data_IF_484505469672
#
_entry.id   IF_484505469672
#
_cell.length_a   1.000
_cell.length_b   1.000
_cell.length_c   1.000
_cell.angle_alpha   90.00
_cell.angle_beta   90.00
_cell.angle_gamma   90.00
#
_symmetry.space_group_name_H-M   'P 1'
#
loop_
_entity.id
_entity.type
_entity.pdbx_description
1 polymer ?
#
# COMPACT_ATOMS: atom_id res chain seq x y z
N UNK A 1 12.95 -3.96 8.37
CA UNK A 1 13.28 -2.33 8.19
C UNK A 1 12.72 -1.58 8.47
N UNK A 2 13.12 -0.10 8.16
CA UNK A 2 12.41 1.43 8.03
C UNK A 2 11.46 1.59 7.14
N UNK A 3 10.69 1.87 7.94
CA UNK A 3 9.25 2.38 6.88
C UNK A 3 9.65 3.71 6.42
N UNK A 4 9.45 3.80 5.31
CA UNK A 4 9.77 4.86 4.02
C UNK A 4 8.55 5.64 4.09
N UNK A 5 8.41 6.91 4.60
CA UNK A 5 7.43 7.95 4.53
C UNK A 5 8.19 9.16 5.05
N UNK A 6 6.99 10.04 3.72
CA UNK A 6 7.24 11.79 5.15
C UNK A 6 6.47 11.61 6.04
N UNK A 7 5.41 10.83 6.45
CA UNK A 7 4.60 10.84 7.39
C UNK A 7 5.06 12.38 8.62
N UNK A 8 5.97 11.70 9.16
CA UNK A 8 6.56 12.56 10.30
C UNK A 8 6.70 14.29 10.05
N UNK A 9 6.72 14.33 8.34
CA UNK A 9 6.85 16.49 8.06
C UNK A 9 5.86 16.39 7.69
N UNK A 10 4.92 15.68 7.11
CA UNK A 10 3.43 16.21 6.51
C UNK A 10 2.14 15.85 7.28
N UNK A 11 2.60 15.43 8.19
CA UNK A 11 1.32 15.16 9.59
C UNK A 11 1.65 15.58 10.64
N UNK A 12 0.40 16.36 11.19
CA UNK A 12 0.85 16.94 12.94
C UNK A 12 0.78 15.58 13.68
N UNK A 13 1.68 15.50 14.62
CA UNK A 13 1.00 14.90 15.63
C UNK A 13 -0.58 14.94 16.13
N UNK A 14 -1.17 13.66 16.99
CA UNK A 14 -0.60 12.52 16.99
C UNK A 14 -0.51 11.74 15.74
N UNK A 15 -1.43 12.30 14.34
CA UNK A 15 -1.49 11.72 12.97
C UNK A 15 -0.15 11.29 12.53
N UNK A 16 0.89 11.66 12.38
CA UNK A 16 1.97 11.46 11.89
C UNK A 16 2.13 9.73 12.47
N UNK A 17 2.14 9.70 13.99
CA UNK A 17 2.52 8.83 14.74
C UNK A 17 1.72 7.56 14.72
N UNK A 18 0.61 7.87 14.32
CA UNK A 18 -0.26 6.79 13.79
C UNK A 18 -0.51 6.76 12.53
N UNK A 19 -0.15 7.07 11.74
CA UNK A 19 -0.15 6.59 9.90
C UNK A 19 1.49 5.80 9.98
N UNK A 20 2.12 6.10 10.62
CA UNK A 20 3.48 5.40 11.00
C UNK A 20 3.23 4.13 11.08
N UNK A 21 2.06 3.81 12.24
CA UNK A 21 2.20 2.66 12.79
C UNK A 21 1.07 1.86 11.68
N UNK A 22 0.19 2.49 10.90
CA UNK A 22 -0.66 1.99 9.95
C UNK A 22 -0.18 1.08 9.36
N UNK A 23 1.13 1.84 8.48
CA UNK A 23 1.84 1.55 7.63
C UNK A 23 2.68 0.07 7.68
N UNK A 24 2.49 -0.73 7.02
CA UNK A 24 3.63 -1.90 6.41
C UNK A 24 4.45 -2.04 5.58
N UNK A 25 5.80 -2.78 5.90
CA UNK A 25 6.70 -2.97 5.00
C UNK A 25 7.34 -3.98 5.22
N UNK A 26 7.10 -5.00 4.13
CA UNK A 26 6.41 -5.67 3.42
C UNK A 26 4.88 -5.77 3.87
N UNK A 27 4.07 -5.65 2.40
CA UNK A 27 2.52 -6.12 2.92
C UNK A 27 2.77 -7.49 1.84
N UNK A 28 2.11 -8.31 2.26
CA UNK A 28 1.81 -9.89 2.65
C UNK A 28 0.23 -10.23 1.52
N UNK A 29 0.13 -10.17 0.53
CA UNK A 29 -1.01 -10.71 -0.29
C UNK A 29 -0.76 -12.01 -0.59
N UNK A 30 -0.98 -13.09 0.33
CA UNK A 30 -0.94 -14.96 -0.22
C UNK A 30 -1.84 -15.58 -0.44
N UNK A 31 -3.02 -14.62 -0.67
CA UNK A 31 -4.47 -15.18 -1.15
C UNK A 31 -4.59 -14.96 -2.63
N UNK A 32 -3.54 -13.87 -3.01
CA UNK A 32 -3.62 -14.22 -4.72
C UNK A 32 -3.12 -15.44 -5.13
N UNK A 33 -3.51 -15.75 -6.46
CA UNK A 33 -2.96 -16.94 -6.43
C UNK A 33 -1.65 -16.52 -7.63
N UNK A 34 -0.42 -17.34 -7.08
CA UNK A 34 0.94 -16.87 -7.90
C UNK A 34 1.18 -17.23 -8.92
N UNK A 35 1.49 -16.17 -9.87
CA UNK A 35 1.59 -16.18 -11.76
C UNK A 35 3.01 -15.68 -12.01
N UNK A 36 3.31 -16.31 -12.48
CA UNK A 36 4.95 -15.35 -13.31
C UNK A 36 3.97 -13.93 -13.81
N UNK A 37 4.79 -12.92 -13.64
CA UNK A 37 4.26 -11.83 -15.00
C UNK A 37 2.98 -11.65 -14.93
N UNK A 38 2.56 -11.30 -13.52
CA UNK A 38 1.18 -10.75 -13.41
C UNK A 38 1.14 -9.29 -13.59
N UNK A 39 0.10 -8.81 -14.41
CA UNK A 39 -0.14 -7.31 -14.54
C UNK A 39 -0.36 -6.44 -13.48
N UNK A 40 -0.64 -5.32 -13.15
CA UNK A 40 -0.99 -4.42 -12.02
C UNK A 40 -2.47 -4.88 -11.57
N UNK A 41 -3.20 -4.68 -13.12
CA UNK A 41 -4.61 -4.94 -13.05
C UNK A 41 -5.09 -6.72 -12.26
N UNK A 42 -4.62 -7.10 -13.04
CA UNK A 42 -4.67 -8.91 -12.54
C UNK A 42 -4.68 -8.38 -10.86
N UNK A 43 -3.46 -7.88 -10.45
CA UNK A 43 -2.79 -7.76 -8.93
C UNK A 43 -3.91 -7.51 -8.56
N UNK A 44 -4.33 -6.17 -8.68
CA UNK A 44 -5.87 -5.31 -8.25
C UNK A 44 -7.08 -5.94 -8.25
N UNK A 45 -7.32 -6.88 -9.42
CA UNK A 45 -8.65 -7.66 -9.41
C UNK A 45 -8.46 -8.66 -8.54
N UNK A 46 -7.57 -9.08 -8.19
CA UNK A 46 -7.73 -10.37 -7.24
C UNK A 46 -7.61 -10.01 -5.79
N UNK A 47 -6.95 -8.89 -5.79
CA UNK A 47 -7.27 -7.99 -4.32
C UNK A 47 -8.63 -7.58 -4.03
N UNK A 48 -9.26 -6.95 -4.67
CA UNK A 48 -10.87 -6.77 -4.73
C UNK A 48 -11.88 -7.67 -4.74
N UNK A 49 -11.61 -9.16 -5.00
CA UNK A 49 -11.81 -10.25 -5.04
C UNK A 49 -12.41 -10.73 -4.07
N UNK A 50 -11.33 -10.50 -3.24
CA UNK A 50 -11.19 -11.12 -1.69
C UNK A 50 -10.27 -9.76 -0.85
N UNK A 51 -11.82 -9.00 -0.91
CA UNK A 51 -11.82 -7.41 -0.35
C UNK A 51 -11.40 -7.77 1.49
N UNK A 52 -12.25 -8.90 1.82
CA UNK A 52 -12.18 -9.43 3.51
C UNK A 52 -10.30 -9.79 3.54
N UNK A 53 -9.89 -10.26 2.74
CA UNK A 53 -8.85 -10.81 3.05
C UNK A 53 -7.59 -9.63 2.72
N UNK A 54 -7.68 -8.86 1.86
CA UNK A 54 -7.16 -7.52 1.65
C UNK A 54 -6.91 -6.21 2.93
N UNK A 55 -8.71 -6.64 3.95
CA UNK A 55 -8.58 -5.69 4.37
C UNK A 55 -8.36 -6.45 6.11
N UNK A 56 -8.12 -7.63 5.85
CA UNK A 56 -7.02 -8.00 7.06
C UNK A 56 -5.71 -8.00 6.92
N UNK A 57 -5.09 -8.01 5.84
CA UNK A 57 -4.06 -7.19 5.70
C UNK A 57 -3.43 -6.39 5.80
N UNK A 58 -4.18 -5.07 5.09
CA UNK A 58 -4.10 -3.51 5.56
C UNK A 58 -4.19 -3.36 7.38
N UNK A 59 -5.27 -4.04 7.98
CA UNK A 59 -4.94 -3.64 8.94
C UNK A 59 -6.34 -3.55 9.50
N UNK A 60 -6.01 -2.80 10.93
CA UNK A 60 -7.91 -2.16 11.28
C UNK A 60 -8.23 -0.75 10.91
N UNK A 61 -9.17 -0.62 10.96
CA UNK A 61 -9.99 0.67 10.56
C UNK A 61 -10.38 0.93 9.11
N UNK A 62 -9.55 0.36 8.36
CA UNK A 62 -9.90 0.34 6.95
C UNK A 62 -11.23 -0.16 6.19
N UNK A 63 -12.25 0.57 5.68
CA UNK A 63 -13.07 0.41 4.78
C UNK A 63 -12.91 0.82 3.26
N UNK A 64 -13.23 -0.47 2.31
CA UNK A 64 -12.95 0.08 1.22
C UNK A 64 -13.75 0.44 0.40
N UNK A 65 -13.79 1.86 -0.59
CA UNK A 65 -14.70 2.48 -1.14
C UNK A 65 -14.78 2.00 -2.76
N UNK A 66 -13.70 1.93 -3.45
CA UNK A 66 -13.72 1.38 -4.67
C UNK A 66 -12.35 1.11 -5.25
N UNK A 67 -12.22 0.49 -5.85
CA UNK A 67 -11.12 0.18 -7.22
C UNK A 67 -11.25 1.09 -8.43
N UNK A 68 -10.44 1.58 -9.26
CA UNK A 68 -10.32 2.07 -10.21
C UNK A 68 -11.74 3.68 -9.87
N UNK A 69 -10.84 4.45 -9.02
CA UNK A 69 -12.12 5.05 -8.19
C UNK A 69 -12.02 6.45 -9.60
N UNK A 70 -13.17 6.97 -10.05
CA UNK A 70 -12.94 7.74 -10.91
C UNK A 70 -13.28 9.20 -10.45
N UNK A 71 -12.40 10.06 -10.39
CA UNK A 71 -12.51 11.57 -10.36
C UNK A 71 -11.97 12.37 -11.42
N UNK A 72 -12.87 13.15 -11.87
CA UNK A 72 -13.45 14.17 -12.95
C UNK A 72 -12.46 15.48 -12.41
N UNK A 73 -11.10 16.03 -12.52
CA UNK A 73 -10.41 17.59 -12.39
C UNK A 73 -10.06 18.05 -13.55
N UNK A 74 -11.00 18.70 -13.90
CA UNK A 74 -10.77 20.40 -15.14
C UNK A 74 -11.12 19.59 -15.93
N UNK A 75 -11.89 18.60 -16.38
CA UNK A 75 -12.81 18.02 -17.38
C UNK A 75 -11.78 16.91 -17.54
N UNK A 76 -10.78 16.69 -17.26
CA UNK A 76 -10.18 15.15 -17.70
C UNK A 76 -10.24 13.83 -16.27
N UNK A 77 -10.57 12.79 -16.87
CA UNK A 77 -10.60 11.53 -16.23
C UNK A 77 -9.26 10.99 -15.41
N UNK A 78 -9.24 10.71 -14.47
CA UNK A 78 -8.57 10.00 -13.51
C UNK A 78 -8.77 8.79 -12.88
N UNK A 79 -7.93 8.08 -12.99
CA UNK A 79 -8.62 6.49 -11.78
C UNK A 79 -7.71 6.56 -11.07
N UNK A 80 -8.50 6.15 -9.48
CA UNK A 80 -7.57 5.74 -8.15
C UNK A 80 -7.23 4.61 -8.57
N UNK A 81 -6.15 3.64 -8.48
CA UNK A 81 -6.26 1.95 -7.92
C UNK A 81 -7.37 1.49 -7.39
N UNK A 82 -6.86 1.77 -5.47
CA UNK A 82 -7.93 1.38 -4.17
C UNK A 82 -7.82 2.80 -3.25
N UNK A 83 -9.13 2.79 -3.21
CA UNK A 83 -9.45 4.18 -2.48
C UNK A 83 -9.96 3.32 -1.20
N UNK A 84 -9.67 3.74 -0.18
CA UNK A 84 -10.21 2.92 1.03
C UNK A 84 -10.23 4.68 1.93
N UNK A 85 -11.44 4.54 3.39
CA UNK A 85 -11.36 5.30 4.46
C UNK A 85 -10.73 4.60 5.72
N UNK A 86 -9.83 5.24 6.59
CA UNK A 86 -9.45 4.99 7.63
C UNK A 86 -9.96 5.50 8.98
N UNK A 87 -10.51 4.78 9.41
CA UNK A 87 -11.64 5.35 10.92
C UNK A 87 -10.50 6.01 11.75
N UNK A 88 -9.60 5.19 12.25
CA UNK A 88 -8.59 5.81 13.22
C UNK A 88 -8.07 6.79 12.47
N UNK A 89 -7.55 6.98 11.74
CA UNK A 89 -6.58 8.60 11.23
C UNK A 89 -7.69 9.24 10.50
N UNK A 90 -8.98 9.11 10.35
CA UNK A 90 -10.10 9.85 9.69
C UNK A 90 -9.55 10.09 8.84
N UNK A 91 -9.44 9.78 7.96
CA UNK A 91 -8.87 10.22 6.89
C UNK A 91 -9.57 9.16 5.41
N UNK A 92 -9.33 9.46 4.14
CA UNK A 92 -8.87 8.72 2.62
C UNK A 92 -7.61 8.31 2.57
N UNK A 93 -7.59 6.97 2.47
CA UNK A 93 -6.48 6.32 1.94
C UNK A 93 -6.27 5.76 0.63
N UNK A 94 -5.71 6.54 -0.53
CA UNK A 94 -5.33 6.37 -1.67
C UNK A 94 -4.31 5.13 -2.04
N UNK A 95 -4.57 3.86 -2.16
CA UNK A 95 -3.44 3.21 -2.46
C UNK A 95 -2.81 3.03 -4.08
N UNK A 96 -1.79 3.09 -4.66
CA UNK A 96 -1.45 2.83 -5.78
C UNK A 96 -0.66 1.38 -6.01
N UNK A 97 -0.95 0.81 -7.13
CA UNK A 97 0.04 -0.63 -7.02
C UNK A 97 0.83 -0.48 -8.60
N UNK A 98 2.20 -1.01 -8.43
CA UNK A 98 3.06 -0.98 -9.38
C UNK A 98 3.59 -2.37 -9.40
N UNK A 99 4.08 -3.10 -10.28
CA UNK A 99 4.67 -4.01 -10.64
C UNK A 99 6.02 -4.50 -10.82
N UNK A 100 6.91 -2.96 -10.28
CA UNK A 100 8.20 -3.39 -10.75
C UNK A 100 8.55 -2.52 -9.19
N UNK A 101 9.83 -2.61 -9.44
CA UNK A 101 10.72 -1.66 -8.48
C UNK A 101 10.08 0.16 -8.73
N UNK A 102 10.25 0.79 -7.64
CA UNK A 102 9.67 1.76 -6.93
C UNK A 102 10.62 3.00 -8.05
N UNK A 103 10.14 4.21 -8.59
CA UNK A 103 10.13 5.27 -9.70
C UNK A 103 10.29 6.70 -8.83
N UNK A 104 10.53 7.38 -9.04
CA UNK A 104 10.02 9.00 -8.45
C UNK A 104 8.88 9.44 -8.94
N UNK A 105 8.80 8.92 -10.25
CA UNK A 105 7.28 9.83 -10.98
C UNK A 105 6.25 8.93 -10.49
N UNK A 106 6.14 7.82 -9.68
CA UNK A 106 4.90 7.23 -9.30
C UNK A 106 4.71 8.13 -7.72
N UNK A 107 5.43 8.62 -6.98
CA UNK A 107 5.42 9.40 -6.28
C UNK A 107 5.02 11.06 -6.45
N UNK A 108 4.94 11.78 -7.62
CA UNK A 108 4.59 12.82 -7.96
C UNK A 108 2.95 12.56 -8.63
N UNK A 109 2.91 11.26 -8.96
CA UNK A 109 1.60 10.80 -9.70
C UNK A 109 0.42 10.65 -8.16
N UNK A 110 0.70 9.98 -7.56
CA UNK A 110 -0.27 9.76 -6.46
C UNK A 110 -0.18 11.29 -5.37
N UNK A 111 0.69 12.07 -5.52
CA UNK A 111 1.00 13.31 -5.03
C UNK A 111 -0.15 13.81 -5.40
N UNK A 112 -0.09 14.31 -7.09
CA UNK A 112 -1.40 14.27 -7.63
C UNK A 112 -2.72 13.72 -7.19
N UNK A 113 -2.70 12.86 -6.81
CA UNK A 113 -4.08 11.94 -6.53
C UNK A 113 -4.48 12.56 -5.43
N UNK A 114 -3.54 12.59 -4.71
CA UNK A 114 -4.27 13.01 -3.30
C UNK A 114 -4.95 14.73 -2.70
N UNK A 115 -4.29 15.53 -3.75
CA UNK A 115 -4.32 16.75 -3.86
C UNK A 115 -5.81 16.86 -4.46
N UNK A 116 -6.26 16.23 -5.29
CA UNK A 116 -7.64 15.66 -5.88
C UNK A 116 -8.93 14.79 -5.44
N UNK A 117 -7.98 14.03 -4.24
CA UNK A 117 -9.31 13.76 -3.04
C UNK A 117 -9.28 15.13 -2.06
N UNK A 118 -8.43 15.37 -1.53
CA UNK A 118 -8.54 16.44 -1.22
C UNK A 118 -9.80 17.68 -1.17
N UNK A 119 -9.16 17.73 -2.58
CA UNK A 119 -10.06 18.91 -3.16
C UNK A 119 -11.55 18.55 -3.47
N UNK A 120 -11.81 17.81 -4.09
CA UNK A 120 -13.00 17.09 -3.89
C UNK A 120 -13.95 15.41 -3.16
N UNK A 121 -13.08 14.94 -2.54
CA UNK A 121 -13.99 13.90 -1.88
C UNK A 121 -13.81 14.62 -0.24
N UNK A 122 -12.50 14.93 0.01
CA UNK A 122 -12.62 15.29 1.58
C UNK A 122 -13.72 16.36 2.15
N UNK A 123 -13.91 15.88 3.00
CA UNK A 123 -15.25 17.34 4.00
C UNK A 123 -14.26 17.54 5.04
N UNK A 124 -15.03 18.92 5.91
CA UNK A 124 -14.04 19.40 6.44
C UNK A 124 -13.86 19.34 7.72
N UNK A 125 -14.11 17.98 8.29
CA UNK A 125 -13.75 16.97 9.86
C UNK A 125 -12.79 16.03 9.39
N UNK A 126 -12.70 15.82 8.06
CA UNK A 126 -11.43 14.25 7.73
C UNK A 126 -9.87 15.44 7.90
N UNK A 127 -9.19 14.12 7.86
CA UNK A 127 -7.67 14.96 8.20
C UNK A 127 -7.14 14.97 6.72
N UNK A 128 -6.11 15.59 6.92
CA UNK A 128 -5.30 15.56 5.03
C UNK A 128 -5.36 13.84 4.59
N UNK A 129 -5.64 13.20 3.19
CA UNK A 129 -5.27 12.30 2.75
C UNK A 129 -4.31 11.61 3.06
N UNK A 130 -4.30 10.24 2.99
CA UNK A 130 -2.95 9.48 2.91
C UNK A 130 -2.32 8.61 1.90
N UNK A 131 -1.48 8.72 0.96
CA UNK A 131 -1.10 7.76 0.13
C UNK A 131 0.15 6.72 0.38
N UNK A 132 -0.39 5.71 -0.18
CA UNK A 132 0.57 4.24 -0.01
C UNK A 132 1.05 3.92 -1.03
N UNK A 133 2.26 3.61 -1.82
CA UNK A 133 2.60 3.23 -2.86
C UNK A 133 3.53 1.92 -2.83
N UNK A 134 2.79 1.02 -3.23
CA UNK A 134 3.09 -0.37 -3.27
C UNK A 134 4.06 -0.62 -4.15
N UNK A 135 4.65 -1.29 -4.18
CA UNK A 135 6.04 -1.78 -5.48
C UNK A 135 6.33 -3.07 -5.00
N UNK A 136 6.77 -3.63 -5.87
CA UNK A 136 7.62 -4.95 -5.95
C UNK A 136 8.83 -5.26 -5.08
N UNK A 137 9.68 -3.75 -5.30
CA UNK A 137 10.61 -3.68 -4.63
C UNK A 137 10.87 -2.28 -4.70
N UNK A 138 11.85 -1.73 -3.96
CA UNK A 138 12.09 -0.33 -3.84
C UNK A 138 13.76 -0.34 -3.04
N UNK A 139 14.08 1.11 -3.64
CA UNK A 139 15.76 1.21 -3.45
C UNK A 139 14.94 2.33 -2.08
N UNK A 140 15.17 2.05 -0.91
CA UNK A 140 14.95 3.18 0.28
C UNK A 140 15.42 4.60 0.53
N UNK A 141 16.74 4.57 -0.15
CA UNK A 141 17.23 6.22 -0.26
C UNK A 141 16.65 6.98 -1.57
N UNK A 142 16.47 6.22 -2.93
CA UNK A 142 15.93 6.53 -3.77
C UNK A 142 14.45 6.87 -3.12
N UNK A 143 13.18 6.43 -2.95
CA UNK A 143 12.15 6.43 -1.97
C UNK A 143 12.28 7.52 -1.16
N UNK A 144 13.23 7.75 -0.41
CA UNK A 144 13.30 9.17 0.70
C UNK A 144 13.80 10.67 -0.21
N UNK A 145 14.10 10.58 -0.83
CA UNK A 145 14.65 11.57 -1.66
C UNK A 145 13.50 12.21 -2.45
N UNK A 146 12.51 10.79 -3.02
CA UNK A 146 11.38 11.33 -3.55
C UNK A 146 10.18 12.40 -3.17
N UNK A 147 10.38 11.82 -1.44
CA UNK A 147 9.51 12.13 -0.86
C UNK A 147 9.75 13.65 -0.04
N UNK A 148 10.94 13.82 0.31
CA UNK A 148 11.18 15.08 0.46
C UNK A 148 10.25 16.42 0.02
N UNK A 149 10.74 16.20 -1.58
CA UNK A 149 9.91 17.25 -2.11
C UNK A 149 8.40 17.29 -2.19
N UNK A 150 7.34 16.19 -2.17
CA UNK A 150 6.19 15.79 -1.94
C UNK A 150 5.68 16.24 -0.96
N UNK A 151 4.62 17.09 -1.38
CA UNK A 151 3.65 17.74 -0.47
C UNK A 151 2.53 17.09 0.31
N UNK A 152 2.26 16.56 -0.04
CA UNK A 152 0.87 15.01 0.29
C UNK A 152 1.67 14.02 1.26
N UNK A 153 1.12 13.56 2.13
CA UNK A 153 1.40 12.40 3.03
C UNK A 153 1.84 11.04 2.29
N UNK A 154 2.38 10.56 1.83
CA UNK A 154 2.69 9.22 1.45
C UNK A 154 4.29 8.28 1.71
N UNK A 155 3.11 7.00 1.94
CA UNK A 155 4.83 6.26 2.59
C UNK A 155 4.44 5.12 1.09
N UNK A 156 6.23 4.33 1.38
CA UNK A 156 6.05 3.49 -0.23
C UNK A 156 6.75 2.89 0.83
N UNK A 157 5.76 1.01 0.85
CA UNK A 157 6.12 -0.31 0.78
C UNK A 157 6.31 -0.85 -0.15
N UNK A 158 6.86 -2.01 -0.15
CA UNK A 158 7.30 -3.40 -0.96
C UNK A 158 5.67 -4.14 -0.63
N UNK A 159 5.37 -4.97 -1.83
CA UNK A 159 4.65 -6.00 -1.24
C UNK A 159 5.18 -7.54 -1.67
N UNK A 160 4.25 -8.70 -1.45
CA UNK A 160 4.41 -9.42 -2.00
C UNK A 160 3.23 -10.64 -1.99
N UNK A 161 3.10 -11.40 -3.80
CA UNK A 161 2.03 -11.90 -3.56
C UNK A 161 1.66 -13.47 -2.95
N UNK A 162 2.67 -13.99 -2.53
CA UNK A 162 2.92 -15.33 -1.85
C UNK A 162 3.83 -15.08 -0.57
N UNK A 163 3.63 -15.40 0.53
CA UNK A 163 4.01 -15.98 2.18
C UNK A 163 5.48 -16.99 1.32
N UNK A 164 5.67 -17.50 0.27
CA UNK A 164 6.44 -18.45 0.10
C UNK A 164 8.03 -17.76 0.46
N UNK A 165 8.67 -18.66 1.07
CA UNK A 165 10.39 -18.23 1.40
C UNK A 165 10.79 -18.51 0.59
N UNK A 166 11.69 -17.57 0.27
CA UNK A 166 12.68 -17.94 -0.74
C UNK A 166 13.49 -19.35 -0.96
N UNK A 167 13.60 -19.58 -1.90
CA UNK A 167 13.84 -21.31 -2.35
C UNK A 167 15.37 -21.82 -1.31
N UNK A 168 15.88 -20.94 -1.47
CA UNK A 168 17.03 -21.31 -0.22
C UNK A 168 16.83 -21.59 1.33
N UNK A 169 16.01 -20.76 1.76
CA UNK A 169 15.16 -20.97 3.05
C UNK A 169 14.70 -22.06 3.20
N UNK A 170 13.45 -22.31 2.18
CA UNK A 170 12.26 -23.51 2.14
C UNK A 170 13.52 -25.06 2.57
N UNK A 171 14.50 -24.71 1.25
CA UNK A 171 15.29 -26.02 1.85
C UNK A 171 16.05 -26.17 3.37
N UNK A 172 16.20 -25.25 3.90
CA UNK A 172 16.65 -25.67 5.16
C UNK A 172 15.85 -25.50 6.37
N UNK A 173 14.31 -25.49 5.57
CA UNK A 173 13.28 -25.78 6.97
C UNK A 173 13.30 -27.40 6.66
N UNK A 174 12.43 -27.76 8.19
CA UNK A 174 12.28 -29.29 8.10
C UNK A 174 10.73 -29.48 7.26
N UNK A 175 10.75 -30.54 6.65
CA UNK A 175 9.72 -30.52 5.86
C UNK A 175 8.47 -30.86 6.96
N UNK A 176 7.38 -31.23 6.53
CA UNK A 176 6.04 -31.63 7.43
C UNK A 176 6.44 -32.96 7.55
N UNK A 177 7.24 -34.26 7.17
CA UNK A 177 7.60 -35.54 7.32
C UNK A 177 8.46 -35.68 8.81
N UNK A 178 9.63 -34.68 8.16
CA UNK A 178 10.58 -34.82 9.34
C UNK A 178 9.87 -33.98 10.82
N UNK A 179 9.06 -33.17 10.83
CA UNK A 179 8.28 -32.69 12.14
C UNK A 179 7.57 -33.45 12.45
N UNK A 180 6.62 -34.37 12.02
CA UNK A 180 5.93 -35.34 12.21
C UNK A 180 6.70 -36.37 12.70
N UNK A 181 8.05 -37.09 12.33
CA UNK A 181 8.66 -37.57 12.78
C UNK A 181 9.18 -37.31 14.21
N UNK A 182 9.85 -36.01 14.59
CA UNK A 182 9.72 -35.62 15.93
C UNK A 182 8.76 -35.50 16.59
N UNK A 183 7.71 -35.17 16.30
CA UNK A 183 6.60 -35.18 17.47
C UNK A 183 6.36 -36.69 18.29
N UNK A 184 6.71 -38.02 17.58
CA UNK A 184 6.60 -38.93 17.69
C UNK A 184 7.43 -39.80 18.89
#
# INVERSE_FOLDING_TARGET
AEKVSNFEWRLPSPQSELAIQTMKDPYIFDFIPFKTDMLEREIEEALVKDVTKLLLELGTGFAFLGNQYHLNVGGDDFYIDLLFYNLNLRCYVVIELKTGEFKPEYAGQLNFYLSAVDGILKKEQDNPSVGLLLCKSKNDLVAEYSLKDMSKPIGVSAYQVTSKLPEELEKQLPSVEDIQKRIK
#
